data_IF_386565783413
#
_entry.id   IF_386565783413
#
_cell.length_a   1.000
_cell.length_b   1.000
_cell.length_c   1.000
_cell.angle_alpha   90.00
_cell.angle_beta   90.00
_cell.angle_gamma   90.00
#
_symmetry.space_group_name_H-M   'P 1'
#
loop_
_entity.id
_entity.type
_entity.pdbx_description
1 polymer ?
#
# COMPACT_ATOMS: atom_id res chain seq x y z
N UNK A 1 -15.10 8.73 1.17
CA UNK A 1 -14.20 9.50 1.69
C UNK A 1 -12.86 8.51 1.77
N UNK A 2 -11.37 8.98 1.68
CA UNK A 2 -10.58 8.39 1.81
C UNK A 2 -9.76 8.73 2.70
N UNK A 3 -9.68 7.64 4.16
CA UNK A 3 -8.73 7.88 4.84
C UNK A 3 -7.34 7.74 4.57
N UNK A 4 -6.03 8.23 5.64
CA UNK A 4 -4.89 8.27 5.79
C UNK A 4 -4.78 7.46 6.88
N UNK A 5 -4.40 6.05 7.05
CA UNK A 5 -4.10 4.89 7.99
C UNK A 5 -3.06 4.96 8.65
N UNK A 6 -2.71 5.12 10.04
CA UNK A 6 -1.67 4.87 10.54
C UNK A 6 -1.55 4.21 11.81
N UNK A 7 -0.97 2.92 11.95
CA UNK A 7 -1.04 2.24 13.03
C UNK A 7 0.52 1.49 13.33
N UNK A 8 0.19 1.20 14.42
CA UNK A 8 1.80 1.19 15.47
C UNK A 8 1.76 -0.41 15.95
N UNK A 9 2.18 -1.25 16.05
CA UNK A 9 2.62 -2.28 17.14
C UNK A 9 3.74 -2.27 17.74
N UNK A 10 3.58 -2.65 18.80
CA UNK A 10 5.02 -3.02 19.86
C UNK A 10 5.71 -4.14 20.22
N UNK A 11 6.30 -4.64 19.62
CA UNK A 11 7.36 -5.73 19.67
C UNK A 11 8.39 -5.56 21.10
N UNK A 12 8.29 -7.00 21.51
CA UNK A 12 8.59 -7.17 22.87
C UNK A 12 9.87 -8.31 23.08
N UNK A 13 9.98 -9.23 21.94
CA UNK A 13 10.90 -9.84 21.42
C UNK A 13 11.78 -9.76 20.66
N UNK A 14 12.93 -10.33 19.93
CA UNK A 14 13.62 -10.65 18.75
C UNK A 14 12.83 -11.90 18.19
N UNK A 15 11.80 -12.55 19.08
CA UNK A 15 10.98 -13.74 18.10
C UNK A 15 9.90 -12.96 17.22
N UNK A 16 9.29 -12.04 17.97
CA UNK A 16 8.26 -11.09 17.75
C UNK A 16 9.00 -10.46 16.86
N UNK A 17 10.04 -9.92 16.50
CA UNK A 17 10.57 -9.35 15.60
C UNK A 17 11.02 -9.82 14.00
N UNK A 18 11.63 -11.10 14.36
CA UNK A 18 12.02 -12.21 13.61
C UNK A 18 10.52 -12.89 12.60
N UNK A 19 9.47 -12.73 13.41
CA UNK A 19 8.26 -13.09 13.04
C UNK A 19 6.93 -12.28 11.94
N UNK A 20 7.63 -11.18 12.36
CA UNK A 20 7.00 -10.34 11.70
C UNK A 20 8.14 -9.86 10.46
N UNK A 21 9.27 -9.67 10.36
CA UNK A 21 9.86 -9.86 9.37
C UNK A 21 10.15 -11.07 8.35
N UNK A 22 9.76 -12.39 9.04
CA UNK A 22 9.71 -12.91 7.83
C UNK A 22 8.85 -13.29 7.25
N UNK A 23 7.26 -12.56 7.86
CA UNK A 23 6.20 -12.25 7.05
C UNK A 23 6.03 -10.86 5.91
N UNK A 24 7.14 -10.10 6.25
CA UNK A 24 7.43 -8.85 5.46
C UNK A 24 8.17 -9.47 4.40
N UNK A 25 9.61 -9.82 4.85
CA UNK A 25 10.37 -10.61 3.49
C UNK A 25 10.12 -12.06 2.71
N UNK A 26 8.23 -12.07 2.60
CA UNK A 26 7.76 -13.38 2.48
C UNK A 26 9.06 -14.83 1.96
N UNK A 27 9.41 -14.59 3.61
CA UNK A 27 10.59 -16.05 3.66
C UNK A 27 9.67 -16.76 4.34
N UNK A 28 8.51 -16.57 4.81
CA UNK A 28 7.40 -17.98 5.65
C UNK A 28 6.00 -17.56 4.11
N UNK A 29 5.45 -18.36 3.75
CA UNK A 29 4.33 -18.55 2.88
C UNK A 29 3.20 -17.63 4.10
N UNK A 30 2.64 -16.59 2.92
CA UNK A 30 2.07 -15.46 3.42
C UNK A 30 1.02 -15.15 2.87
N UNK A 31 -0.70 -15.62 3.38
CA UNK A 31 -1.64 -15.72 2.87
C UNK A 31 -2.38 -14.59 2.19
N UNK A 32 -3.00 -14.70 1.18
CA UNK A 32 -3.08 -13.33 0.32
C UNK A 32 -2.42 -12.67 -0.19
N UNK A 33 -0.96 -13.04 -0.85
CA UNK A 33 0.21 -12.95 -1.65
C UNK A 33 -0.15 -12.96 -2.64
N UNK A 34 0.02 -12.26 -3.66
CA UNK A 34 0.41 -12.50 -5.12
C UNK A 34 2.05 -12.14 -4.85
N UNK A 35 2.63 -13.71 -5.73
CA UNK A 35 4.14 -14.23 -5.63
C UNK A 35 4.38 -13.37 -6.74
N UNK A 36 3.47 -13.06 -8.10
CA UNK A 36 3.86 -12.43 -9.22
C UNK A 36 3.96 -10.99 -9.25
N UNK A 37 3.84 -10.38 -8.21
CA UNK A 37 3.90 -9.40 -7.82
C UNK A 37 4.68 -8.69 -6.61
N UNK A 38 5.35 -10.21 -5.67
CA UNK A 38 6.38 -9.57 -5.03
C UNK A 38 7.64 -8.94 -5.61
N UNK A 39 8.30 -9.18 -6.70
CA UNK A 39 9.16 -8.18 -6.64
C UNK A 39 8.93 -6.77 -7.02
N UNK A 40 7.76 -6.82 -6.77
CA UNK A 40 7.24 -5.28 -7.28
C UNK A 40 7.37 -4.36 -5.70
N UNK A 41 7.77 -5.23 -4.41
CA UNK A 41 7.91 -4.83 -2.96
C UNK A 41 9.19 -4.04 -3.09
N UNK A 42 9.18 -3.14 -2.18
CA UNK A 42 10.69 -2.62 -1.90
C UNK A 42 10.75 -2.63 -0.60
N UNK A 43 12.34 -2.34 -0.23
CA UNK A 43 12.76 -3.03 0.86
C UNK A 43 14.19 -1.83 1.01
N UNK A 44 14.10 -1.11 1.74
CA UNK A 44 15.32 -0.26 2.14
C UNK A 44 16.61 -1.12 2.21
N UNK A 45 16.53 -1.85 3.19
CA UNK A 45 17.34 -3.18 3.86
C UNK A 45 17.19 -4.45 3.14
N UNK A 46 18.23 -5.19 2.45
CA UNK A 46 18.32 -6.63 1.62
C UNK A 46 17.51 -7.32 2.21
N UNK A 47 17.78 -7.59 3.35
CA UNK A 47 17.67 -8.63 4.26
C UNK A 47 16.54 -8.75 5.30
N UNK A 48 15.54 -9.59 6.23
CA UNK A 48 14.80 -9.37 7.22
C UNK A 48 16.42 -9.50 8.38
N UNK A 49 17.26 -10.78 8.26
CA UNK A 49 18.40 -10.63 9.20
C UNK A 49 19.38 -9.21 8.97
N UNK A 50 19.67 -8.49 8.38
CA UNK A 50 20.08 -7.59 8.26
C UNK A 50 19.32 -6.18 9.15
N UNK A 51 17.93 -6.02 8.85
CA UNK A 51 17.17 -5.44 9.85
C UNK A 51 16.87 -5.84 11.47
N UNK A 52 17.64 -7.02 11.35
CA UNK A 52 17.34 -7.55 12.58
C UNK A 52 18.40 -7.53 13.73
N UNK A 53 19.25 -7.42 13.01
CA UNK A 53 20.53 -7.20 13.15
C UNK A 53 21.27 -5.49 13.58
N UNK A 54 20.54 -4.71 12.91
CA UNK A 54 20.56 -3.19 13.00
C UNK A 54 19.48 -2.70 13.88
N UNK A 55 18.28 -3.70 13.96
CA UNK A 55 17.61 -3.30 15.54
C UNK A 55 18.58 -4.17 16.93
N UNK A 56 19.05 -4.95 17.09
CA UNK A 56 19.61 -5.48 18.07
C UNK A 56 21.15 -4.61 18.42
N UNK A 57 21.87 -3.93 17.42
CA UNK A 57 22.52 -3.13 17.70
C UNK A 57 22.71 -1.61 18.28
N UNK A 58 21.32 -1.22 18.03
CA UNK A 58 21.12 -0.33 18.90
C UNK A 58 20.19 -0.21 20.30
N UNK A 59 20.29 -1.84 20.29
CA UNK A 59 19.41 -1.89 21.81
C UNK A 59 20.56 -1.86 22.55
N UNK A 60 20.28 -1.53 23.99
CA UNK A 60 21.28 -1.34 25.49
C UNK A 60 21.26 -2.72 25.56
N UNK A 61 22.98 -3.04 26.41
CA UNK A 61 23.20 -4.74 26.97
C UNK A 61 22.11 -4.66 28.02
N UNK A 62 21.74 -4.02 29.01
CA UNK A 62 20.92 -3.94 30.26
C UNK A 62 19.41 -3.14 29.96
N UNK A 63 18.31 -4.02 29.88
CA UNK A 63 16.76 -3.30 30.14
C UNK A 63 16.37 -4.27 30.50
N UNK A 64 15.04 -3.50 30.78
CA UNK A 64 13.69 -4.32 31.44
C UNK A 64 13.22 -4.87 30.33
N UNK A 65 12.56 -6.74 31.13
CA UNK A 65 12.47 -7.69 30.49
C UNK A 65 10.96 -7.52 29.69
N UNK A 66 10.34 -6.43 29.71
CA UNK A 66 9.17 -5.98 29.15
C UNK A 66 9.63 -4.56 27.95
N UNK A 67 10.87 -4.27 28.03
CA UNK A 67 11.09 -3.39 26.80
C UNK A 67 10.50 -3.58 25.65
N UNK A 68 9.81 -2.63 25.18
CA UNK A 68 9.72 -2.74 23.72
C UNK A 68 11.01 -2.53 22.87
N UNK A 69 11.42 -3.29 22.16
CA UNK A 69 12.53 -3.37 21.38
C UNK A 69 12.39 -2.70 20.15
N UNK A 70 11.47 -2.57 19.63
CA UNK A 70 11.09 -2.27 18.27
C UNK A 70 9.67 -1.93 17.99
N UNK A 71 9.19 -0.58 17.69
CA UNK A 71 7.74 -0.25 17.10
C UNK A 71 7.81 -0.64 15.50
N UNK A 72 6.79 -1.45 15.32
CA UNK A 72 6.13 -1.66 13.99
C UNK A 72 5.28 -0.83 13.75
N UNK A 73 5.89 0.02 12.41
CA UNK A 73 4.47 0.84 11.77
C UNK A 73 4.07 0.13 10.64
N UNK A 74 2.50 -0.02 10.25
CA UNK A 74 1.70 -0.03 9.00
C UNK A 74 1.07 1.68 8.60
N UNK A 75 1.52 1.76 7.47
CA UNK A 75 0.99 2.79 7.29
C UNK A 75 0.72 2.51 5.49
N UNK A 76 -0.58 3.14 5.46
CA UNK A 76 -1.48 3.06 4.16
C UNK A 76 -2.78 3.96 4.15
N UNK A 77 -3.33 3.55 3.31
CA UNK A 77 -4.85 4.96 2.73
C UNK A 77 -5.88 3.58 2.48
N UNK A 78 -6.84 4.51 2.19
CA UNK A 78 -8.46 3.81 1.76
C UNK A 78 -8.14 2.97 0.72
N UNK A 79 -8.34 1.81 0.59
CA UNK A 79 -8.23 0.82 -0.63
C UNK A 79 -8.86 1.45 -1.84
N UNK A 80 -9.73 2.55 -1.83
CA UNK A 80 -10.60 2.95 -2.91
C UNK A 80 -9.71 3.93 -2.85
N UNK A 81 -8.67 4.86 -2.44
CA UNK A 81 -8.06 5.97 -2.79
C UNK A 81 -7.47 5.95 -4.15
N UNK A 82 -7.70 6.85 -5.14
CA UNK A 82 -7.42 7.19 -6.54
C UNK A 82 -5.80 7.12 -6.44
N UNK A 83 -5.16 7.36 -5.80
CA UNK A 83 -3.38 7.02 -6.05
C UNK A 83 -2.63 6.26 -5.87
N UNK A 84 -3.28 5.47 -5.72
CA UNK A 84 -2.63 3.97 -5.75
C UNK A 84 -2.10 3.61 -7.72
N UNK A 85 -1.08 3.23 -7.57
CA UNK A 85 -0.35 3.11 -8.82
C UNK A 85 -0.25 4.08 -9.80
N UNK A 86 -0.44 5.43 -9.10
CA UNK A 86 0.16 6.72 -9.59
C UNK A 86 1.36 7.31 -9.10
N UNK A 87 1.87 8.13 -9.58
CA UNK A 87 2.98 9.17 -9.00
C UNK A 87 2.75 9.48 -7.40
N UNK A 88 1.77 9.02 -7.14
CA UNK A 88 0.80 10.12 -5.86
C UNK A 88 1.28 9.17 -5.06
N UNK A 89 1.02 7.56 -5.21
CA UNK A 89 2.09 6.47 -4.21
C UNK A 89 3.04 6.91 -4.19
N UNK A 90 3.95 7.00 -4.61
CA UNK A 90 5.89 6.86 -4.45
C UNK A 90 5.48 8.45 -3.63
N UNK A 91 4.56 9.34 -3.88
CA UNK A 91 5.03 10.74 -3.02
C UNK A 91 4.41 10.44 -1.53
N UNK A 92 3.19 9.61 -1.22
CA UNK A 92 2.49 9.20 -0.50
C UNK A 92 3.56 8.49 0.65
N UNK A 93 4.17 7.50 0.27
CA UNK A 93 5.46 6.66 0.76
C UNK A 93 6.57 7.34 1.13
N UNK A 94 7.11 8.13 0.17
CA UNK A 94 8.31 9.01 0.49
C UNK A 94 7.70 10.22 1.98
N UNK A 95 7.11 10.73 1.85
CA UNK A 95 5.94 11.58 2.72
C UNK A 95 6.11 10.53 4.14
N UNK A 96 5.41 9.13 4.01
CA UNK A 96 5.15 8.28 5.52
C UNK A 96 6.55 8.47 5.92
N UNK A 97 7.91 7.68 5.16
CA UNK A 97 8.58 7.70 4.95
C UNK A 97 9.70 8.82 5.75
N UNK A 98 9.60 10.36 5.51
CA UNK A 98 10.10 11.38 5.92
C UNK A 98 9.53 11.62 7.11
N UNK A 99 8.41 11.66 7.25
CA UNK A 99 7.74 11.65 8.79
C UNK A 99 7.86 10.69 9.46
N UNK A 100 8.05 9.71 9.78
CA UNK A 100 8.73 8.60 10.12
C UNK A 100 10.31 8.97 10.72
N UNK A 101 11.20 9.16 9.80
CA UNK A 101 12.14 9.90 10.10
C UNK A 101 12.18 11.29 11.34
N UNK A 102 11.46 12.18 10.76
CA UNK A 102 11.27 13.32 11.28
C UNK A 102 11.17 13.05 12.75
N UNK A 103 10.06 12.05 13.17
CA UNK A 103 9.54 11.82 14.30
C UNK A 103 10.41 11.30 15.22
N UNK A 104 10.95 9.87 14.56
CA UNK A 104 12.10 9.16 15.56
C UNK A 104 13.39 9.52 15.65
N UNK A 105 14.12 10.29 14.38
CA UNK A 105 15.14 10.16 13.86
C UNK A 105 15.73 9.36 13.17
N UNK A 106 16.15 9.92 12.02
CA UNK A 106 16.62 8.75 11.16
C UNK A 106 17.11 7.34 11.45
N UNK A 107 18.30 7.65 12.35
CA UNK A 107 19.23 6.68 12.81
C UNK A 107 18.14 5.59 13.76
N UNK A 108 17.18 6.05 13.57
CA UNK A 108 16.36 4.95 14.55
C UNK A 108 15.42 3.99 13.80
N UNK A 109 15.26 4.53 12.38
CA UNK A 109 14.92 3.86 11.37
C UNK A 109 15.64 2.15 10.76
N UNK A 110 15.68 1.17 11.68
CA UNK A 110 16.31 0.34 10.94
C UNK A 110 15.98 -0.65 9.65
N UNK A 111 14.87 -0.22 9.55
CA UNK A 111 14.68 -0.66 7.70
C UNK A 111 12.90 -0.64 7.56
N UNK A 112 12.35 -0.57 6.45
CA UNK A 112 11.31 -0.16 5.77
C UNK A 112 10.90 -0.62 4.70
N UNK A 113 9.50 -1.79 4.49
CA UNK A 113 9.25 -1.89 3.34
C UNK A 113 8.27 -1.63 2.50
N UNK A 114 7.86 -1.25 1.36
CA UNK A 114 6.56 -0.90 0.80
C UNK A 114 6.10 -2.23 -0.03
N UNK A 115 4.94 -2.74 0.37
CA UNK A 115 4.36 -3.95 -0.12
C UNK A 115 3.52 -3.70 -1.37
N UNK A 116 3.55 -4.22 -2.35
CA UNK A 116 2.63 -3.59 -3.49
C UNK A 116 2.11 -5.20 -3.87
N UNK A 117 2.13 -5.95 -3.07
CA UNK A 117 1.67 -7.85 -3.98
C UNK A 117 0.51 -8.38 -2.77
N UNK A 118 -0.22 -7.46 -2.22
CA UNK A 118 -1.13 -7.79 -1.54
C UNK A 118 -2.77 -6.36 -1.98
N UNK A 119 -3.74 -6.54 -1.50
CA UNK A 119 -4.79 -5.81 -1.60
C UNK A 119 -4.95 -4.62 -2.26
N UNK A 120 -3.98 -3.99 -0.99
CA UNK A 120 -3.72 -2.71 -0.98
C UNK A 120 -2.18 -2.48 -0.31
N UNK A 121 -1.71 -1.42 -1.43
CA UNK A 121 -0.46 -1.26 -1.18
C UNK A 121 0.06 -0.34 0.07
N UNK A 122 0.90 -0.83 1.02
CA UNK A 122 1.07 -0.50 2.53
C UNK A 122 3.00 -0.77 2.66
N UNK A 123 3.39 0.51 3.86
CA UNK A 123 4.63 0.74 4.16
C UNK A 123 4.78 -0.09 5.18
N UNK A 124 5.31 -0.83 5.95
CA UNK A 124 5.89 -1.36 6.80
C UNK A 124 7.23 -0.93 7.75
N UNK A 125 7.39 -0.05 8.85
CA UNK A 125 8.77 0.48 8.98
C UNK A 125 9.25 -0.25 10.78
N UNK A 126 10.66 -0.50 10.97
CA UNK A 126 10.72 -1.27 11.82
C UNK A 126 11.70 -0.04 12.54
N UNK A 127 11.20 0.55 13.67
CA UNK A 127 11.71 1.81 14.48
C UNK A 127 12.17 1.47 15.87
N UNK A 128 13.42 1.32 16.38
CA UNK A 128 13.60 1.38 17.81
C UNK A 128 13.60 2.85 18.39
N UNK A 129 12.49 2.36 19.33
CA UNK A 129 12.35 3.75 20.47
C UNK A 129 13.67 4.04 20.80
N UNK A 130 14.60 5.34 20.49
CA UNK A 130 15.29 5.39 21.45
C UNK A 130 15.09 6.99 21.74
N UNK A 131 14.19 7.16 22.50
CA UNK A 131 14.41 9.23 22.87
C UNK A 131 15.52 10.09 22.68
N UNK A 132 15.14 11.15 22.61
CA UNK A 132 16.27 12.64 22.65
C UNK A 132 17.47 12.51 23.41
N UNK A 133 17.29 11.67 24.63
CA UNK A 133 18.05 11.40 25.61
C UNK A 133 18.97 10.51 25.80
N UNK A 134 18.47 9.63 24.32
CA UNK A 134 19.74 8.27 24.39
C UNK A 134 19.25 7.21 24.87
N UNK A 135 17.87 6.79 25.23
CA UNK A 135 17.39 6.00 25.86
C UNK A 135 16.03 5.08 25.53
N UNK A 136 15.75 3.80 25.40
CA UNK A 136 14.86 3.04 25.38
C UNK A 136 13.98 3.40 25.86
N UNK A 137 12.59 4.26 25.05
CA UNK A 137 11.99 4.69 25.30
C UNK A 137 11.23 4.68 24.80
N UNK A 138 9.93 4.00 24.66
CA UNK A 138 8.62 3.65 23.62
C UNK A 138 7.42 4.39 24.11
N UNK A 139 7.32 4.71 25.42
CA UNK A 139 6.37 5.54 25.84
C UNK A 139 6.67 6.98 25.72
N UNK A 140 7.59 7.83 25.30
CA UNK A 140 7.62 9.27 24.79
C UNK A 140 7.40 9.46 23.61
N UNK A 141 7.29 8.09 22.33
CA UNK A 141 6.30 8.03 21.19
C UNK A 141 5.02 7.58 21.35
N UNK A 142 4.75 6.72 22.65
CA UNK A 142 3.32 6.05 22.13
C UNK A 142 2.76 6.42 23.04
N UNK A 143 2.98 6.44 24.35
CA UNK A 143 2.45 7.20 25.73
C UNK A 143 1.33 7.51 25.91
N UNK A 144 0.30 7.36 25.60
CA UNK A 144 -1.09 7.46 26.04
C UNK A 144 -2.10 8.56 25.16
N UNK A 145 -3.22 8.52 25.00
CA UNK A 145 -4.34 8.73 24.29
C UNK A 145 -4.27 9.45 23.69
N UNK A 146 -3.55 10.78 24.18
CA UNK A 146 -3.57 12.45 23.71
C UNK A 146 -2.40 12.12 22.73
N UNK A 147 -1.69 11.66 23.09
CA UNK A 147 -0.02 11.34 22.03
C UNK A 147 -0.77 10.57 20.71
N UNK A 148 -1.04 9.59 20.89
CA UNK A 148 -1.94 9.00 19.77
C UNK A 148 -2.50 9.32 18.85
N UNK A 149 -3.68 10.02 19.61
CA UNK A 149 -4.49 11.05 18.90
C UNK A 149 -4.00 11.81 18.06
N UNK A 150 -2.74 12.60 18.86
CA UNK A 150 -1.87 14.00 18.30
C UNK A 150 -1.17 13.59 16.76
N UNK A 151 -0.89 11.67 17.22
CA UNK A 151 -0.13 11.19 16.04
C UNK A 151 -1.09 11.04 15.15
N UNK A 152 -2.15 10.67 14.76
CA UNK A 152 -3.30 10.27 13.84
C UNK A 152 -3.39 11.74 13.17
N UNK A 153 -3.44 12.81 13.97
CA UNK A 153 -3.83 14.43 13.62
C UNK A 153 -2.46 14.16 12.41
N UNK A 154 -1.35 14.57 12.99
CA UNK A 154 -0.12 14.76 12.38
C UNK A 154 -0.02 14.18 11.24
N UNK A 155 0.51 13.02 11.37
CA UNK A 155 0.03 11.88 10.02
C UNK A 155 -0.92 12.38 8.89
N UNK A 156 -2.00 12.38 9.43
CA UNK A 156 -2.98 12.86 7.90
C UNK A 156 -2.93 14.15 7.50
N UNK A 157 -2.44 15.18 8.48
CA UNK A 157 -1.88 16.39 7.54
C UNK A 157 -0.95 16.35 6.89
N UNK A 158 0.15 15.48 7.06
CA UNK A 158 1.38 15.76 5.97
C UNK A 158 0.80 14.90 4.67
N UNK A 159 0.09 14.13 4.44
CA UNK A 159 -0.46 13.65 3.38
C UNK A 159 -2.44 14.13 2.80
N UNK A 160 -2.46 15.47 3.17
CA UNK A 160 -4.03 15.94 3.03
C UNK A 160 -4.21 16.48 1.84
N UNK A 161 -3.59 16.82 0.98
CA UNK A 161 -3.41 17.88 -0.35
C UNK A 161 -2.87 16.66 -1.32
N UNK A 162 -2.66 15.49 -0.78
CA UNK A 162 -3.24 13.88 -1.88
C UNK A 162 -4.64 13.38 -1.86
N UNK A 163 -5.89 14.29 -1.00
CA UNK A 163 -7.15 13.83 -1.10
C UNK A 163 -7.43 13.20 -0.02
N UNK A 164 -6.46 12.61 1.32
CA UNK A 164 -6.29 11.89 2.11
C UNK A 164 -6.68 12.71 3.57
N UNK A 165 -7.38 11.87 4.13
CA UNK A 165 -8.37 12.66 5.48
C UNK A 165 -8.15 12.01 6.97
N UNK A 166 -8.38 12.47 7.87
CA UNK A 166 -8.07 11.91 9.31
C UNK A 166 -9.07 10.78 9.59
N UNK A 167 -8.69 9.85 10.08
CA UNK A 167 -9.69 8.63 10.32
C UNK A 167 -10.49 9.86 11.65
N UNK A 168 -11.54 8.84 12.00
CA UNK A 168 -12.59 9.81 12.69
C UNK A 168 -12.10 9.69 13.95
N UNK A 169 -12.65 10.67 14.80
CA UNK A 169 -11.54 11.29 15.76
C UNK A 169 -12.91 10.81 17.30
N UNK A 170 -12.31 9.96 18.19
CA UNK A 170 -12.32 8.91 19.14
C UNK A 170 -13.97 8.08 18.37
N UNK A 171 -13.30 7.52 17.52
CA UNK A 171 -14.13 6.33 16.85
C UNK A 171 -13.73 5.03 17.80
N UNK A 172 -14.98 4.75 18.17
CA UNK A 172 -15.47 3.41 19.29
C UNK A 172 -14.70 1.96 18.01
N UNK A 173 -14.23 2.13 16.76
CA UNK A 173 -13.96 0.65 16.17
C UNK A 173 -12.98 0.23 16.92
N UNK A 174 -13.29 -1.37 17.04
CA UNK A 174 -12.03 -2.07 17.64
C UNK A 174 -11.06 -2.81 16.57
N UNK A 175 -9.42 -3.14 16.91
CA UNK A 175 -9.37 -3.01 15.60
C UNK A 175 -9.25 -5.11 15.90
N UNK A 176 -9.57 -5.08 14.72
CA UNK A 176 -9.76 -6.83 14.14
C UNK A 176 -8.55 -7.11 13.63
N UNK A 177 -8.08 -8.07 13.65
CA UNK A 177 -7.60 -8.97 13.42
C UNK A 177 -7.19 -9.52 11.72
N UNK A 178 -6.51 -9.39 11.03
CA UNK A 178 -6.68 -9.61 9.35
C UNK A 178 -7.06 -11.19 9.41
N UNK A 179 -7.10 -12.15 10.53
CA UNK A 179 -7.16 -13.25 10.30
C UNK A 179 -8.50 -13.54 10.61
N UNK A 180 -9.01 -13.04 11.62
CA UNK A 180 -10.53 -12.63 12.27
C UNK A 180 -11.56 -12.11 11.29
N UNK A 181 -10.40 -10.89 10.12
CA UNK A 181 -11.60 -10.29 9.39
C UNK A 181 -11.89 -10.73 8.44
N UNK A 182 -10.96 -12.40 7.97
CA UNK A 182 -11.05 -13.43 6.81
C UNK A 182 -11.76 -14.46 7.56
N UNK A 183 -11.75 -14.65 8.30
CA UNK A 183 -12.93 -15.68 8.99
C UNK A 183 -14.23 -15.55 8.63
N UNK A 184 -14.63 -13.85 9.35
CA UNK A 184 -15.85 -13.44 9.27
C UNK A 184 -16.31 -13.44 7.95
N UNK A 185 -15.02 -13.16 7.07
CA UNK A 185 -16.26 -13.05 5.38
C UNK A 185 -16.31 -14.45 5.26
N UNK A 186 -15.24 -15.88 5.30
CA UNK A 186 -15.32 -16.67 4.95
C UNK A 186 -16.70 -17.56 5.80
N UNK A 187 -17.56 -16.98 6.51
CA UNK A 187 -18.21 -17.49 7.59
C UNK A 187 -19.46 -16.64 7.55
N UNK A 188 -19.66 -15.37 7.01
CA UNK A 188 -20.28 -14.47 6.78
C UNK A 188 -21.81 -15.09 5.85
N UNK A 189 -21.63 -16.16 5.30
CA UNK A 189 -22.94 -16.96 5.16
C UNK A 189 -23.62 -17.58 5.60
N UNK A 190 -23.02 -18.19 6.74
CA UNK A 190 -23.58 -19.00 7.74
C UNK A 190 -23.96 -18.24 9.18
N UNK A 191 -24.51 -16.75 8.95
CA UNK A 191 -24.67 -16.09 9.88
C UNK A 191 -26.19 -16.57 10.39
N UNK A 192 -26.12 -16.82 11.75
CA UNK A 192 -27.75 -17.12 12.50
C UNK A 192 -27.87 -16.26 13.64
N UNK A 193 -28.92 -15.02 13.89
CA UNK A 193 -29.04 -14.59 15.09
C UNK A 193 -29.67 -15.30 15.68
N UNK A 194 -28.98 -15.66 17.11
CA UNK A 194 -29.15 -15.89 18.39
C UNK A 194 -29.63 -14.92 18.83
N UNK A 195 -31.11 -15.25 19.30
CA UNK A 195 -32.15 -14.63 20.45
C UNK A 195 -31.35 -14.47 21.99
N UNK A 196 -30.20 -14.57 22.18
CA UNK A 196 -29.99 -14.47 23.58
C UNK A 196 -30.53 -12.80 23.49
N UNK A 197 -31.86 -12.33 24.00
CA UNK A 197 -31.53 -10.86 24.70
C UNK A 197 -30.87 -10.76 25.57
N UNK A 198 -29.82 -9.36 26.56
CA UNK A 198 -29.12 -9.27 27.51
C UNK A 198 -30.45 -9.30 28.39
N UNK A 199 -29.74 -9.97 30.04
CA UNK A 199 -30.78 -10.28 30.58
C UNK A 199 -31.13 -8.53 31.53
N UNK A 200 -32.07 -8.18 31.74
CA UNK A 200 -32.50 -6.70 32.26
C UNK A 200 -31.57 -6.99 33.85
N UNK A 201 -30.62 -5.42 33.80
CA UNK A 201 -30.56 -5.49 35.41
C UNK A 201 -31.80 -4.70 36.55
N UNK A 202 -31.39 -5.04 37.95
CA UNK A 202 -32.25 -4.79 38.53
C UNK A 202 -32.88 -3.14 38.58
N UNK A 203 -33.72 -2.50 38.81
CA UNK A 203 -33.93 -1.02 38.15
C UNK A 203 -33.45 -0.33 37.13
N UNK A 204 -33.87 -1.27 35.82
CA UNK A 204 -32.85 -0.94 34.46
C UNK A 204 -34.24 -0.04 33.60
N UNK A 205 -33.83 0.89 33.28
CA UNK A 205 -35.00 1.66 32.41
C UNK A 205 -35.60 0.72 31.23
N UNK A 206 -36.55 1.22 31.00
CA UNK A 206 -36.72 0.08 29.58
C UNK A 206 -36.05 0.98 28.66
N UNK A 207 -35.97 1.71 28.61
CA UNK A 207 -34.95 2.36 27.56
C UNK A 207 -33.54 2.48 27.30
N UNK A 208 -33.36 2.11 28.69
CA UNK A 208 -31.76 1.84 28.73
C UNK A 208 -31.49 0.29 28.57
N UNK A 209 -32.95 -0.64 28.69
CA UNK A 209 -32.78 -1.92 28.01
C UNK A 209 -32.73 -2.34 26.66
N UNK A 210 -33.37 -1.06 25.91
CA UNK A 210 -33.92 -0.91 24.64
C UNK A 210 -32.64 -1.02 24.00
N UNK A 211 -31.59 -0.25 24.30
CA UNK A 211 -30.57 0.15 24.15
C UNK A 211 -29.26 -0.97 24.43
N UNK A 212 -29.48 -1.76 25.24
CA UNK A 212 -28.48 -2.94 25.32
C UNK A 212 -28.96 -3.45 24.55
N UNK A 213 -30.50 -3.86 23.89
CA UNK A 213 -30.90 -5.40 23.19
C UNK A 213 -30.76 -4.40 21.85
N UNK A 214 -30.60 -3.39 21.09
CA UNK A 214 -29.89 -2.62 20.14
C UNK A 214 -28.88 -2.44 19.98
N UNK A 215 -27.59 -2.27 21.21
CA UNK A 215 -26.75 -2.73 20.78
C UNK A 215 -26.24 -4.30 20.57
N UNK A 216 -26.77 -4.99 21.00
CA UNK A 216 -26.24 -6.59 21.38
C UNK A 216 -26.68 -7.16 19.93
N UNK A 217 -27.54 -6.51 19.43
CA UNK A 217 -28.30 -7.01 18.08
C UNK A 217 -27.31 -6.43 16.83
N UNK A 218 -27.28 -4.86 17.23
CA UNK A 218 -25.73 -4.61 16.04
C UNK A 218 -24.54 -5.24 16.45
N UNK A 219 -23.98 -5.54 17.40
CA UNK A 219 -22.86 -6.28 17.64
C UNK A 219 -22.89 -7.80 17.05
N UNK A 220 -23.96 -8.76 17.02
CA UNK A 220 -24.10 -9.87 16.38
C UNK A 220 -23.97 -9.53 14.42
N UNK A 221 -24.62 -8.60 14.23
CA UNK A 221 -25.20 -8.03 12.41
C UNK A 221 -23.64 -7.55 12.19
N UNK A 222 -22.72 -6.91 12.94
CA UNK A 222 -21.60 -6.31 12.62
C UNK A 222 -20.66 -6.93 11.63
N UNK A 223 -20.21 -8.26 12.73
CA UNK A 223 -19.52 -9.38 11.10
C UNK A 223 -20.02 -10.02 9.68
N UNK A 224 -21.47 -9.67 9.70
CA UNK A 224 -21.83 -9.91 8.43
C UNK A 224 -21.87 -8.64 7.20
N UNK A 225 -22.42 -7.67 7.88
CA UNK A 225 -22.17 -6.21 7.36
C UNK A 225 -21.16 -6.10 6.89
N UNK A 226 -19.76 -6.47 7.71
CA UNK A 226 -18.57 -6.28 7.68
C UNK A 226 -18.29 -6.83 6.31
N UNK A 227 -18.30 -8.03 6.33
CA UNK A 227 -18.18 -9.34 5.03
C UNK A 227 -18.62 -8.88 3.94
N UNK A 228 -19.77 -8.43 3.81
CA UNK A 228 -21.15 -8.43 3.05
C UNK A 228 -20.61 -6.52 2.08
N UNK A 229 -19.99 -5.91 3.08
CA UNK A 229 -19.21 -4.51 1.94
C UNK A 229 -17.55 -5.27 1.56
N UNK A 230 -17.30 -6.03 2.47
CA UNK A 230 -15.82 -6.80 1.53
C UNK A 230 -15.97 -7.27 0.69
N UNK A 231 -16.95 -8.17 0.23
CA UNK A 231 -17.86 -8.86 -1.06
C UNK A 231 -17.67 -8.13 -2.12
N UNK A 232 -18.46 -6.98 -1.68
CA UNK A 232 -19.38 -5.90 -2.66
C UNK A 232 -17.75 -5.03 -3.42
N UNK A 233 -16.26 -4.84 -2.70
CA UNK A 233 -15.52 -4.13 -2.77
C UNK A 233 -14.81 -5.58 -3.44
N UNK A 234 -14.33 -6.22 -3.61
CA UNK A 234 -14.32 -7.19 -4.34
C UNK A 234 -14.58 -7.21 -5.49
N UNK A 235 -15.95 -7.65 -5.39
CA UNK A 235 -16.68 -7.68 -7.11
C UNK A 235 -16.36 -6.29 -7.93
N UNK A 236 -16.48 -4.85 -6.97
CA UNK A 236 -16.37 -4.17 -7.55
C UNK A 236 -14.68 -4.06 -8.32
N UNK A 237 -14.06 -4.06 -7.53
CA UNK A 237 -12.29 -4.03 -7.84
C UNK A 237 -11.88 -5.36 -8.88
N UNK A 238 -12.82 -6.37 -9.35
CA UNK A 238 -12.74 -7.43 -10.27
C UNK A 238 -13.61 -6.52 -11.30
N UNK A 239 -14.36 -6.23 -11.41
CA UNK A 239 -15.28 -5.50 -12.59
C UNK A 239 -14.58 -4.38 -12.89
N UNK A 240 -13.28 -3.72 -12.55
CA UNK A 240 -13.01 -2.64 -13.25
C UNK A 240 -11.60 -3.59 -13.71
N UNK A 241 -11.14 -4.04 -12.94
CA UNK A 241 -9.69 -5.08 -13.66
C UNK A 241 -10.04 -5.81 -14.54
N UNK A 242 -11.57 -6.39 -15.10
CA UNK A 242 -12.10 -7.00 -16.24
C UNK A 242 -12.07 -6.13 -17.36
N UNK A 243 -12.27 -4.80 -16.80
CA UNK A 243 -12.92 -3.74 -17.91
C UNK A 243 -11.63 -3.35 -18.65
N UNK A 244 -10.49 -2.84 -17.92
CA UNK A 244 -9.66 -2.63 -18.05
C UNK A 244 -8.95 -3.67 -18.97
N UNK A 245 -8.54 -5.14 -18.63
CA UNK A 245 -8.30 -6.20 -19.39
C UNK A 245 -8.93 -6.04 -20.59
N UNK A 246 -10.51 -5.97 -20.73
CA UNK A 246 -11.27 -6.07 -22.15
C UNK A 246 -10.69 -5.03 -22.61
N UNK A 247 -10.59 -3.51 -22.35
CA UNK A 247 -10.16 -2.60 -23.12
C UNK A 247 -8.32 -2.80 -23.43
N UNK A 248 -7.44 -3.42 -22.91
CA UNK A 248 -6.17 -3.95 -23.30
C UNK A 248 -6.14 -5.18 -24.47
N UNK A 249 -6.95 -6.11 -24.39
CA UNK A 249 -7.33 -7.01 -25.57
C UNK A 249 -8.14 -6.15 -26.57
N UNK A 250 -9.09 -5.60 -26.35
CA UNK A 250 -9.40 -4.64 -27.79
C UNK A 250 -8.35 -4.50 -28.55
N UNK A 251 -7.56 -3.36 -27.58
CA UNK A 251 -6.13 -3.07 -28.43
C UNK A 251 -5.24 -3.75 -28.80
N UNK A 252 -4.85 -4.85 -28.52
CA UNK A 252 -4.10 -5.74 -28.78
C UNK A 252 -4.71 -6.11 -30.04
N UNK A 253 -5.85 -6.79 -30.06
CA UNK A 253 -6.53 -7.24 -31.05
C UNK A 253 -6.36 -6.44 -32.30
N UNK A 254 -6.68 -5.24 -32.05
CA UNK A 254 -6.95 -3.93 -33.47
C UNK A 254 -5.56 -4.00 -34.07
N UNK A 255 -4.16 -4.14 -33.04
CA UNK A 255 -2.63 -3.91 -33.49
C UNK A 255 -2.45 -5.14 -34.09
N UNK A 256 -2.64 -6.17 -33.85
CA UNK A 256 -2.47 -7.78 -33.99
C UNK A 256 -3.44 -8.15 -35.47
N UNK A 257 -4.07 -7.60 -35.20
CA UNK A 257 -6.01 -8.22 -36.76
C UNK A 257 -4.89 -7.87 -38.25
N UNK A 258 -3.86 -6.55 -38.45
CA UNK A 258 -3.66 -6.77 -39.74
C UNK A 258 -2.19 -7.34 -39.81
N UNK A 259 -1.46 -8.04 -38.93
CA UNK A 259 -0.35 -8.84 -39.10
C UNK A 259 -1.01 -10.26 -39.42
N UNK A 260 -2.29 -10.89 -38.18
CA UNK A 260 -2.37 -12.19 -38.96
C UNK A 260 -3.68 -12.29 -40.03
N UNK A 261 -4.18 -10.65 -40.61
CA UNK A 261 -4.63 -11.53 -41.97
C UNK A 261 -3.42 -11.25 -43.06
N UNK A 262 -2.38 -10.54 -43.16
CA UNK A 262 -1.65 -10.49 -44.00
C UNK A 262 -0.76 -12.28 -43.95
N UNK A 263 -0.71 -12.68 -42.96
CA UNK A 263 -0.05 -14.18 -43.07
C UNK A 263 -0.97 -15.13 -43.37
N UNK A 264 -2.37 -15.06 -43.56
CA UNK A 264 -3.52 -15.97 -43.47
C UNK A 264 -3.27 -17.01 -44.84
N UNK A 265 -2.85 -18.30 -44.66
CA UNK A 265 -3.43 -19.01 -45.62
C UNK A 265 -1.66 -19.29 -46.17
N UNK A 266 -0.09 -18.36 -45.64
CA UNK A 266 1.25 -18.37 -45.58
C UNK A 266 1.59 -20.02 -45.12
N UNK A 267 2.82 -20.31 -45.47
CA UNK A 267 2.98 -21.50 -45.16
C UNK A 267 4.60 -20.88 -44.09
N UNK A 268 5.05 -21.93 -43.48
CA UNK A 268 6.08 -21.24 -42.01
C UNK A 268 7.44 -20.42 -43.03
N UNK A 269 7.74 -20.90 -44.41
CA UNK A 269 9.04 -20.02 -44.95
C UNK A 269 8.41 -18.82 -45.46
N UNK A 270 7.35 -18.29 -46.18
CA UNK A 270 6.50 -17.44 -46.22
C UNK A 270 6.41 -16.56 -45.46
N UNK A 271 5.93 -16.77 -43.90
CA UNK A 271 5.72 -16.36 -42.97
C UNK A 271 7.00 -15.52 -42.94
N UNK A 272 8.08 -16.40 -42.62
CA UNK A 272 9.40 -15.81 -42.19
C UNK A 272 9.97 -14.59 -42.92
N UNK A 273 9.54 -14.68 -44.54
CA UNK A 273 9.59 -13.38 -45.11
C UNK A 273 9.39 -12.28 -45.18
N UNK A 274 7.94 -12.53 -45.30
CA UNK A 274 6.87 -11.24 -44.20
C UNK A 274 7.72 -10.95 -43.21
N UNK A 275 8.08 -12.12 -41.97
CA UNK A 275 8.48 -11.01 -40.47
C UNK A 275 10.15 -10.66 -41.07
N UNK A 276 10.63 -11.42 -41.87
CA UNK A 276 12.10 -10.17 -42.31
C UNK A 276 11.48 -8.82 -42.89
N UNK A 277 10.90 -8.87 -43.79
CA UNK A 277 10.25 -7.45 -44.68
C UNK A 277 10.11 -6.46 -43.63
N UNK A 278 8.88 -6.38 -42.61
CA UNK A 278 8.73 -6.28 -41.30
C UNK A 278 9.73 -5.31 -40.63
N UNK A 279 10.55 -6.27 -40.02
CA UNK A 279 12.01 -5.76 -39.50
C UNK A 279 12.80 -5.24 -40.05
N UNK A 280 12.79 -4.76 -41.48
CA UNK A 280 13.54 -4.18 -42.46
C UNK A 280 12.96 -2.94 -42.20
N UNK A 281 11.67 -2.95 -42.55
CA UNK A 281 11.21 -1.37 -43.16
C UNK A 281 10.85 -0.91 -41.56
N UNK A 282 10.97 -1.60 -40.29
CA UNK A 282 10.82 -1.04 -39.34
C UNK A 282 12.44 -0.09 -38.81
N UNK A 283 13.30 -1.15 -39.19
CA UNK A 283 14.47 -0.08 -38.87
C UNK A 283 14.99 1.05 -40.02
N UNK A 284 14.32 1.00 -41.07
CA UNK A 284 13.97 2.19 -42.28
C UNK A 284 13.45 3.55 -41.25
N UNK A 285 12.51 3.23 -40.72
CA UNK A 285 11.54 4.23 -40.36
C UNK A 285 12.32 4.96 -39.09
N UNK A 286 12.94 3.85 -38.42
CA UNK A 286 13.54 4.15 -37.23
C UNK A 286 14.50 4.84 -37.43
N UNK A 287 15.62 4.62 -38.45
CA UNK A 287 16.64 5.67 -39.33
C UNK A 287 15.69 6.78 -39.71
N UNK A 288 14.69 7.30 -40.37
CA UNK A 288 14.14 8.13 -40.87
C UNK A 288 13.61 9.63 -39.43
N UNK A 289 13.05 8.78 -38.64
CA UNK A 289 13.04 9.22 -37.15
C UNK A 289 13.81 9.71 -36.65
N UNK A 290 15.19 9.27 -36.61
CA UNK A 290 16.12 9.81 -36.13
C UNK A 290 16.98 10.93 -37.00
N UNK A 291 16.46 11.01 -39.00
CA UNK A 291 17.31 12.24 -39.28
C UNK A 291 16.03 13.19 -38.94
N UNK A 292 14.97 12.80 -39.17
CA UNK A 292 13.48 13.95 -38.80
C UNK A 292 14.21 14.72 -37.23
N UNK A 293 14.32 14.04 -36.14
CA UNK A 293 14.68 14.94 -35.07
C UNK A 293 15.85 15.57 -35.36
N UNK A 294 17.10 15.23 -35.92
CA UNK A 294 18.29 15.62 -36.04
C UNK A 294 18.27 16.99 -36.68
N UNK A 295 17.18 16.84 -37.57
CA UNK A 295 16.61 17.92 -38.11
C UNK A 295 15.83 19.21 -37.93
N UNK A 296 15.17 18.46 -36.50
CA UNK A 296 14.13 19.59 -35.50
C UNK A 296 15.18 20.46 -34.90
N UNK A 297 16.27 19.44 -34.51
CA UNK A 297 16.79 19.89 -33.35
C UNK A 297 18.09 21.33 -34.18
N UNK A 298 18.25 20.76 -35.45
CA UNK A 298 19.32 21.96 -35.96
C UNK A 298 18.64 23.11 -36.50
N UNK A 299 17.32 22.87 -36.90
CA UNK A 299 16.57 24.03 -37.20
C UNK A 299 16.20 24.60 -36.10
N UNK A 300 16.07 24.18 -34.54
CA UNK A 300 15.52 24.75 -33.25
C UNK A 300 16.86 25.87 -32.78
N UNK A 301 18.41 25.15 -33.05
CA UNK A 301 19.18 25.88 -32.59
C UNK A 301 19.80 27.20 -33.59
N UNK A 302 19.27 26.42 -35.39
CA UNK A 302 19.46 27.92 -36.06
C UNK A 302 18.37 29.02 -35.60
N UNK A 303 17.60 28.71 -35.72
CA UNK A 303 16.16 30.01 -34.86
C UNK A 303 16.69 30.46 -33.70
N UNK A 304 17.45 29.80 -32.71
CA UNK A 304 17.52 30.67 -31.60
C UNK A 304 19.40 31.77 -31.81
N UNK A 305 19.80 31.12 -32.41
CA UNK A 305 21.24 32.28 -33.33
C UNK A 305 20.68 33.32 -34.27
N UNK A 306 19.62 33.00 -34.63
CA UNK A 306 18.70 33.81 -35.78
C UNK A 306 18.07 35.07 -34.76
N UNK A 307 17.68 35.27 -33.26
CA UNK A 307 17.37 35.70 -32.69
C UNK A 307 18.19 36.42 -31.72
N UNK A 308 19.59 36.07 -31.45
CA UNK A 308 20.43 36.66 -30.86
C UNK A 308 21.31 37.65 -31.75
N UNK A 309 21.34 37.51 -32.91
CA UNK A 309 22.65 38.54 -34.04
C UNK A 309 20.85 39.89 -34.61
N UNK A 310 19.99 39.51 -34.03
CA UNK A 310 19.13 41.08 -34.44
C UNK A 310 18.98 41.60 -33.38
N UNK A 311 19.59 41.91 -32.07
CA UNK A 311 19.73 42.71 -31.60
C UNK A 311 20.56 44.26 -31.44
N UNK A 312 21.71 44.33 -32.38
CA UNK A 312 22.35 44.89 -32.46
C UNK A 312 22.52 45.22 -33.94
N UNK A 313 21.68 46.60 -34.25
CA UNK A 313 21.67 47.53 -35.44
C UNK A 313 20.83 48.83 -34.86
#
# INVERSE_FOLDING_TARGET
MNYAILRTAKLKTMGNIGGSLAHNYRTIETPNTDPNLTPKNDHSVATPEAVKQAIKDQLPEKRRSDAVLCIEYLITASPEWEGWGTSKEDEFFERASLWLSDKHGAENIAGVSIHRDISTPHLVAYVVPIDQKGKLNCKDFLGGRVKLNQMQTNFANTVADLGLTRGKEGSKAKHTNIKEYYHDINHARDFNIKTVSPKPEMFESKTRYGEKVTAAVIEQIEPTVKAANSILMDYEKARVDRSVAEASYNTLKKRVEPYLVAIEGLNPEEITRVNDTMQLESRKIAVERVKDKKAMEVSKYSQIDFKSNSVDK
#
